data_IF_322486222858
#
_entry.id   IF_322486222858
#
_cell.length_a   1.000
_cell.length_b   1.000
_cell.length_c   1.000
_cell.angle_alpha   90.00
_cell.angle_beta   90.00
_cell.angle_gamma   90.00
#
_symmetry.space_group_name_H-M   'P 1'
#
loop_
_entity.id
_entity.type
_entity.pdbx_description
1 polymer ?
#
# COMPACT_ATOMS: atom_id res chain seq x y z
N UNK A 1 0.74 -0.08 5.02
CA UNK A 1 2.13 -0.99 4.66
C UNK A 1 2.67 -0.71 6.03
N UNK A 2 3.61 -2.17 6.16
CA UNK A 2 4.44 -1.47 7.41
C UNK A 2 5.73 -2.37 7.27
N UNK A 3 6.58 -1.49 7.99
CA UNK A 3 7.62 -2.04 7.74
C UNK A 3 8.72 -3.32 8.76
N UNK A 4 9.08 -4.32 8.44
CA UNK A 4 9.38 -5.31 9.31
C UNK A 4 10.80 -5.54 9.38
N UNK A 5 11.28 -5.71 10.10
CA UNK A 5 12.77 -5.98 10.70
C UNK A 5 13.05 -7.11 11.52
N UNK A 6 14.47 -7.31 11.51
CA UNK A 6 14.73 -8.34 12.22
C UNK A 6 15.70 -7.58 13.57
N UNK A 7 15.10 -8.30 14.45
CA UNK A 7 15.93 -7.45 15.82
C UNK A 7 17.60 -7.65 15.61
N UNK A 8 18.32 -6.95 15.32
CA UNK A 8 19.58 -7.00 16.15
C UNK A 8 19.81 -6.24 17.36
N UNK A 9 20.22 -7.08 18.18
CA UNK A 9 20.50 -6.34 19.56
C UNK A 9 20.57 -4.79 19.99
N UNK A 10 21.53 -3.98 19.15
CA UNK A 10 21.42 -2.69 19.40
C UNK A 10 20.74 -1.84 19.13
N UNK A 11 19.37 -2.12 18.29
CA UNK A 11 18.26 -1.22 17.35
C UNK A 11 16.69 -1.43 18.70
N UNK A 12 17.23 -2.20 19.48
CA UNK A 12 16.32 -2.02 20.46
C UNK A 12 16.01 -1.14 21.24
N UNK A 13 16.90 -0.79 21.88
CA UNK A 13 17.28 0.08 22.86
C UNK A 13 17.15 1.93 21.93
N UNK A 14 17.46 2.34 20.72
CA UNK A 14 16.40 3.45 20.34
C UNK A 14 15.48 3.74 19.63
N UNK A 15 14.91 2.06 19.65
CA UNK A 15 13.31 2.28 19.03
C UNK A 15 12.28 2.77 20.64
N UNK A 16 13.04 1.97 21.89
CA UNK A 16 12.04 2.12 22.83
C UNK A 16 12.43 3.74 23.35
N UNK A 17 13.19 4.07 22.87
CA UNK A 17 13.24 5.88 23.77
C UNK A 17 13.02 6.81 22.57
N UNK A 18 12.60 6.51 21.54
CA UNK A 18 11.80 7.27 20.75
C UNK A 18 13.28 8.19 20.16
N UNK A 19 14.28 7.97 19.54
CA UNK A 19 15.38 8.10 19.37
C UNK A 19 15.27 8.20 17.80
N UNK A 20 15.93 8.82 16.74
CA UNK A 20 15.61 8.24 15.24
C UNK A 20 16.79 7.21 15.21
N UNK A 21 16.38 6.00 14.41
CA UNK A 21 17.12 4.51 14.60
C UNK A 21 18.41 5.00 13.65
N UNK A 22 19.32 5.21 14.25
CA UNK A 22 20.65 5.01 13.60
C UNK A 22 20.82 3.87 12.88
N UNK A 23 20.99 3.77 11.57
CA UNK A 23 21.02 2.67 11.15
C UNK A 23 22.30 2.44 10.55
N UNK A 24 23.24 2.10 11.57
CA UNK A 24 25.06 2.72 11.40
C UNK A 24 25.73 1.78 10.59
N UNK A 25 26.50 1.42 9.48
CA UNK A 25 27.13 0.66 8.65
C UNK A 25 26.78 0.51 7.34
N UNK A 26 27.69 0.31 6.55
CA UNK A 26 27.72 0.56 5.44
C UNK A 26 26.83 -0.47 4.47
N UNK A 27 25.37 -0.22 4.25
CA UNK A 27 24.93 -0.97 2.69
C UNK A 27 24.01 -1.71 3.53
N UNK A 28 22.79 -0.89 4.50
CA UNK A 28 21.33 -1.57 4.54
C UNK A 28 20.39 -1.61 3.09
N UNK A 29 20.29 -3.31 3.55
CA UNK A 29 19.96 -4.15 1.90
C UNK A 29 18.54 -4.30 2.65
N UNK A 30 17.42 -3.67 1.94
CA UNK A 30 16.06 -3.37 2.05
C UNK A 30 15.55 -4.29 0.88
N UNK A 31 14.53 -5.83 1.11
CA UNK A 31 13.38 -6.43 0.24
C UNK A 31 12.55 -5.60 -0.39
N UNK A 32 12.36 -5.39 -1.64
CA UNK A 32 11.61 -4.75 -2.56
C UNK A 32 10.21 -6.21 -3.58
N UNK A 33 9.52 -5.91 -3.76
CA UNK A 33 8.49 -6.57 -4.75
C UNK A 33 8.47 -6.90 -6.45
N UNK A 34 9.54 -5.19 -6.52
CA UNK A 34 9.78 -5.14 -7.90
C UNK A 34 11.10 -3.80 -7.97
N UNK A 35 11.79 -3.96 -9.33
CA UNK A 35 12.74 -2.82 -9.24
C UNK A 35 12.14 -1.50 -9.18
N UNK A 36 12.99 -0.80 -8.66
CA UNK A 36 12.55 0.82 -9.00
C UNK A 36 11.31 1.71 -8.51
N UNK A 37 10.24 1.15 -7.80
CA UNK A 37 9.41 1.58 -7.55
C UNK A 37 8.43 1.83 -6.15
N UNK A 38 8.32 0.65 -6.06
CA UNK A 38 6.99 0.54 -4.73
C UNK A 38 7.80 0.54 -3.57
N UNK A 39 9.10 -0.43 -2.97
CA UNK A 39 9.91 -0.48 -2.00
C UNK A 39 10.27 0.77 -1.49
N UNK A 40 10.55 1.73 -2.64
CA UNK A 40 11.63 2.83 -2.21
C UNK A 40 10.41 4.20 -2.28
N UNK A 41 9.45 4.27 -2.86
CA UNK A 41 8.40 5.07 -2.88
C UNK A 41 7.84 5.20 -0.96
N UNK A 42 7.53 3.32 -0.56
CA UNK A 42 7.34 3.57 0.61
C UNK A 42 8.29 3.92 1.41
N UNK A 43 9.25 3.94 1.24
CA UNK A 43 10.81 4.46 2.37
C UNK A 43 10.74 5.44 2.60
N UNK A 44 10.39 6.48 1.57
CA UNK A 44 11.27 7.40 1.52
C UNK A 44 10.75 8.44 2.35
N UNK A 45 9.08 9.10 2.73
CA UNK A 45 8.79 9.36 3.74
C UNK A 45 9.39 8.99 5.33
N UNK A 46 9.40 7.50 5.02
CA UNK A 46 10.45 6.75 6.50
C UNK A 46 11.69 7.62 6.73
N UNK A 47 12.52 7.56 5.66
CA UNK A 47 14.31 7.45 5.76
C UNK A 47 14.16 9.31 5.54
N UNK A 48 13.10 9.93 4.91
CA UNK A 48 13.61 11.63 5.57
C UNK A 48 12.93 12.06 6.79
N UNK A 49 12.24 11.19 7.58
CA UNK A 49 12.13 11.71 8.82
C UNK A 49 13.28 11.11 10.52
N UNK A 50 13.89 9.74 9.15
CA UNK A 50 14.93 9.20 10.31
C UNK A 50 16.27 9.39 10.13
N UNK A 51 16.77 10.81 9.84
CA UNK A 51 17.56 11.18 8.89
C UNK A 51 18.81 10.02 7.96
N UNK A 52 18.28 9.12 6.84
CA UNK A 52 18.44 8.13 6.40
C UNK A 52 18.38 9.11 4.84
N UNK A 53 19.32 8.72 4.46
CA UNK A 53 19.29 9.06 2.81
C UNK A 53 18.74 7.86 2.07
N UNK A 54 17.65 7.65 1.09
CA UNK A 54 17.63 6.33 0.37
C UNK A 54 18.52 5.91 -0.23
N UNK A 55 19.63 7.04 -1.07
CA UNK A 55 20.82 6.56 -1.83
C UNK A 55 21.62 5.41 -1.08
N UNK A 56 21.59 6.00 0.23
CA UNK A 56 22.57 4.53 1.10
C UNK A 56 21.61 3.19 1.70
N UNK A 57 20.65 3.60 1.06
CA UNK A 57 19.74 2.18 0.91
C UNK A 57 20.18 1.18 -0.53
N UNK A 58 20.57 0.07 -0.10
CA UNK A 58 20.59 -0.96 -1.39
C UNK A 58 19.35 -2.10 -1.34
N UNK A 59 18.66 -1.21 -2.45
CA UNK A 59 17.01 -2.11 -2.98
C UNK A 59 17.67 -3.67 -3.55
N UNK A 60 17.20 -4.92 -2.59
CA UNK A 60 16.96 -6.18 -3.78
C UNK A 60 15.48 -6.51 -3.62
N UNK A 61 15.00 -6.96 -4.95
CA UNK A 61 14.16 -7.94 -5.33
C UNK A 61 14.44 -9.32 -5.22
N UNK A 62 12.94 -9.13 -4.42
CA UNK A 62 12.83 -10.48 -3.76
C UNK A 62 11.50 -11.47 -3.98
N UNK A 63 10.64 -10.33 -4.43
CA UNK A 63 9.33 -10.63 -4.91
C UNK A 63 8.31 -10.60 -3.78
N UNK A 64 7.09 -11.62 -3.56
CA UNK A 64 6.15 -11.56 -1.97
C UNK A 64 6.56 -10.97 -1.06
N UNK A 65 5.62 -10.82 -0.52
CA UNK A 65 5.89 -10.48 1.16
C UNK A 65 6.46 -12.11 2.02
N UNK A 66 5.98 -12.93 1.97
CA UNK A 66 6.54 -14.38 2.44
C UNK A 66 8.03 -14.48 1.77
N UNK A 67 8.64 -14.64 0.58
CA UNK A 67 9.66 -15.01 0.66
C UNK A 67 10.94 -13.87 0.93
N UNK A 68 10.27 -12.15 1.28
CA UNK A 68 11.25 -11.37 1.72
C UNK A 68 10.95 -11.44 3.28
N UNK A 69 10.14 -11.87 4.51
CA UNK A 69 9.98 -12.19 5.93
C UNK A 69 10.92 -13.69 5.74
N UNK A 70 11.10 -14.11 5.13
CA UNK A 70 12.15 -15.14 4.82
C UNK A 70 12.98 -15.01 4.84
N UNK A 71 13.60 -13.84 4.09
CA UNK A 71 15.36 -13.37 3.95
C UNK A 71 15.58 -12.77 5.21
N UNK A 72 14.63 -11.65 5.67
CA UNK A 72 15.17 -10.74 6.54
C UNK A 72 15.11 -11.65 7.90
N UNK A 73 14.44 -12.66 8.30
CA UNK A 73 14.23 -13.83 9.37
C UNK A 73 16.16 -14.19 9.30
N UNK A 74 16.42 -14.49 8.26
CA UNK A 74 18.29 -15.40 7.97
C UNK A 74 19.19 -13.82 8.19
N UNK A 75 18.96 -13.03 8.14
CA UNK A 75 20.05 -11.75 8.44
C UNK A 75 20.36 -11.48 7.02
N UNK A 76 19.99 -11.87 5.89
CA UNK A 76 20.30 -11.47 4.51
C UNK A 76 19.40 -9.86 4.08
N UNK A 77 18.58 -9.89 4.66
CA UNK A 77 18.08 -8.34 4.57
C UNK A 77 18.00 -7.83 5.69
N UNK A 78 18.33 -6.64 6.26
CA UNK A 78 17.88 -6.04 7.34
C UNK A 78 16.66 -5.21 7.92
N UNK A 79 16.12 -5.04 6.71
CA UNK A 79 14.29 -5.12 6.84
C UNK A 79 13.21 -5.01 5.19
N UNK A 80 12.44 -5.23 5.71
CA UNK A 80 10.97 -5.32 4.31
C UNK A 80 9.94 -4.49 4.86
N UNK A 81 9.46 -3.83 3.71
CA UNK A 81 7.95 -3.45 3.63
C UNK A 81 6.95 -4.42 3.37
N UNK A 82 5.84 -4.96 4.30
CA UNK A 82 4.86 -5.90 4.13
C UNK A 82 3.28 -5.06 4.16
N UNK A 83 2.86 -5.76 4.27
CA UNK A 83 0.58 -5.43 3.49
C UNK A 83 0.61 -6.12 5.02
N UNK A 84 -0.76 -6.00 5.68
CA UNK A 84 -1.38 -6.47 7.14
C UNK A 84 -1.49 -7.82 6.65
N UNK A 85 -1.36 -8.90 5.75
CA UNK A 85 -1.27 -10.00 6.16
C UNK A 85 0.31 -10.46 6.25
N UNK A 86 0.99 -9.74 5.93
CA UNK A 86 2.75 -10.02 5.68
C UNK A 86 2.88 -9.42 6.97
N UNK A 87 2.22 -8.46 7.75
CA UNK A 87 2.86 -8.29 9.29
C UNK A 87 2.23 -9.25 10.20
N UNK A 88 1.18 -10.12 9.64
CA UNK A 88 1.00 -11.11 11.11
C UNK A 88 1.96 -12.16 10.52
N UNK A 89 2.46 -12.58 9.06
CA UNK A 89 3.41 -13.64 9.20
C UNK A 89 4.74 -13.49 9.47
N UNK A 90 4.85 -11.63 9.52
CA UNK A 90 6.55 -11.34 10.18
C UNK A 90 6.54 -11.46 11.69
N UNK A 91 5.78 -10.90 12.03
CA UNK A 91 5.69 -11.12 13.57
C UNK A 91 5.66 -12.55 13.96
N UNK A 92 4.75 -13.94 13.45
CA UNK A 92 4.58 -15.40 13.79
C UNK A 92 6.40 -15.57 14.11
N UNK A 93 7.15 -14.69 12.64
CA UNK A 93 8.22 -15.25 12.38
C UNK A 93 9.49 -14.85 13.29
N UNK A 94 9.17 -14.11 14.27
CA UNK A 94 9.56 -13.44 15.58
C UNK A 94 10.00 -12.09 14.85
N UNK A 95 9.39 -11.41 13.98
CA UNK A 95 10.38 -10.04 13.16
C UNK A 95 9.38 -9.20 14.11
N UNK A 96 10.06 -7.33 13.90
CA UNK A 96 9.10 -6.51 14.50
C UNK A 96 8.55 -5.48 13.41
N UNK A 97 7.70 -5.56 14.19
CA UNK A 97 7.00 -3.98 13.07
C UNK A 97 7.43 -2.36 14.04
N UNK A 98 8.30 -2.12 13.08
CA UNK A 98 9.35 -0.64 12.94
C UNK A 98 8.55 0.95 12.93
N UNK A 99 7.65 0.60 11.65
CA UNK A 99 6.88 1.77 11.12
C UNK A 99 5.90 1.14 10.69
N UNK A 100 4.59 1.58 11.18
CA UNK A 100 3.26 1.42 10.42
C UNK A 100 3.18 3.05 9.78
N UNK A 101 3.05 2.50 8.32
CA UNK A 101 2.73 3.92 7.82
C UNK A 101 1.29 4.22 7.63
N UNK A 102 0.15 3.11 7.82
CA UNK A 102 -0.87 3.62 8.23
C UNK A 102 -1.16 4.80 9.41
N UNK A 103 -0.13 4.96 10.27
CA UNK A 103 -0.17 6.07 11.25
C UNK A 103 0.60 7.39 10.69
N UNK A 104 1.58 7.34 10.04
CA UNK A 104 1.79 8.39 9.24
C UNK A 104 1.03 9.66 8.76
N UNK A 105 0.01 9.31 8.22
CA UNK A 105 -1.19 10.34 7.81
C UNK A 105 -1.06 10.76 6.35
N UNK A 106 -0.08 9.82 5.76
CA UNK A 106 0.97 10.20 4.48
C UNK A 106 -0.32 9.89 3.30
N UNK A 107 -1.03 10.82 2.60
CA UNK A 107 -1.76 10.41 1.71
C UNK A 107 -1.10 9.78 -0.10
N UNK A 108 -1.68 9.05 -0.29
CA UNK A 108 -0.56 7.81 -1.34
C UNK A 108 -2.00 7.01 -1.71
N UNK A 109 -1.69 7.52 -2.79
CA UNK A 109 -2.85 6.39 -3.76
C UNK A 109 -2.20 5.34 -4.17
N UNK A 110 -2.67 4.19 -3.43
CA UNK A 110 -2.11 2.82 -3.20
C UNK A 110 -2.81 2.01 -3.95
N UNK A 111 -4.15 1.80 -4.34
CA UNK A 111 -4.27 1.16 -5.31
C UNK A 111 -5.45 1.68 -6.28
N UNK A 112 -5.63 1.30 -7.31
CA UNK A 112 -6.83 2.11 -8.35
C UNK A 112 -6.75 1.36 -9.35
N UNK A 113 -8.24 1.74 -9.92
CA UNK A 113 -8.01 0.33 -11.28
C UNK A 113 -8.34 1.67 -12.18
N UNK A 114 -7.12 1.40 -13.68
CA UNK A 114 -6.52 2.48 -14.35
C UNK A 114 -7.18 1.46 -15.57
N UNK A 115 -7.38 2.85 -16.89
CA UNK A 115 -8.22 2.59 -18.12
C UNK A 115 -7.11 2.87 -19.46
N UNK A 116 -7.26 2.67 -20.41
CA UNK A 116 -7.05 3.98 -21.03
C UNK A 116 -7.68 4.67 -21.58
N UNK A 117 -7.23 5.99 -22.16
CA UNK A 117 -7.30 7.16 -22.55
C UNK A 117 -8.53 6.77 -23.73
N UNK A 118 -7.90 5.75 -24.70
CA UNK A 118 -9.04 5.03 -26.05
C UNK A 118 -9.88 4.65 -25.19
N UNK A 119 -9.97 3.36 -24.57
CA UNK A 119 -11.18 2.81 -24.13
C UNK A 119 -12.12 3.74 -23.23
N UNK A 120 -11.57 4.91 -22.23
CA UNK A 120 -12.75 5.69 -21.81
C UNK A 120 -13.84 6.43 -22.90
N UNK A 121 -12.74 6.57 -24.02
CA UNK A 121 -13.54 7.94 -25.11
C UNK A 121 -14.21 6.42 -25.76
N UNK A 122 -13.93 5.52 -26.39
CA UNK A 122 -14.36 4.55 -26.96
C UNK A 122 -15.71 3.66 -26.56
N UNK A 123 -15.38 3.33 -25.13
CA UNK A 123 -16.12 2.03 -24.72
C UNK A 123 -16.84 2.99 -23.28
N UNK A 124 -17.52 3.95 -23.28
CA UNK A 124 -17.91 4.68 -21.85
C UNK A 124 -18.52 3.99 -21.14
N UNK A 125 -19.47 3.40 -21.78
CA UNK A 125 -20.66 2.25 -21.16
C UNK A 125 -19.96 0.63 -20.27
N UNK A 126 -18.84 0.62 -20.58
CA UNK A 126 -18.11 -0.72 -20.24
C UNK A 126 -17.17 0.07 -18.90
N UNK A 127 -16.68 1.41 -19.25
CA UNK A 127 -16.30 2.11 -17.83
C UNK A 127 -16.70 2.58 -16.77
N UNK A 128 -18.64 2.83 -17.14
CA UNK A 128 -19.32 3.01 -16.23
C UNK A 128 -19.47 1.56 -15.42
N UNK A 129 -19.63 1.02 -16.30
CA UNK A 129 -20.16 -0.15 -16.03
C UNK A 129 -19.18 -1.45 -14.77
N UNK A 130 -17.60 -1.33 -14.87
CA UNK A 130 -16.47 -1.12 -14.36
C UNK A 130 -17.16 -0.42 -12.75
N UNK A 131 -16.75 0.86 -13.47
CA UNK A 131 -16.56 1.77 -11.75
C UNK A 131 -17.78 1.35 -11.06
N UNK A 132 -18.85 0.86 -11.60
CA UNK A 132 -20.28 0.19 -10.56
C UNK A 132 -19.54 -0.69 -9.99
N UNK A 133 -19.42 -1.59 -10.66
CA UNK A 133 -19.09 -2.89 -10.41
C UNK A 133 -18.03 -2.80 -8.54
N UNK A 134 -16.99 -1.92 -9.28
CA UNK A 134 -15.76 -1.30 -8.23
C UNK A 134 -16.13 -0.86 -6.73
N UNK A 135 -17.40 0.22 -7.17
CA UNK A 135 -17.89 0.29 -5.85
C UNK A 135 -19.09 -0.68 -5.35
N UNK A 136 -19.72 -1.32 -5.69
CA UNK A 136 -20.66 -2.68 -5.38
C UNK A 136 -19.34 -3.68 -4.57
N UNK A 137 -18.40 -4.07 -5.19
CA UNK A 137 -17.46 -5.00 -4.46
C UNK A 137 -16.71 -4.11 -3.39
N UNK A 138 -16.67 -2.56 -3.30
CA UNK A 138 -16.13 -1.90 -1.98
C UNK A 138 -17.19 -2.36 -1.15
N UNK A 139 -18.22 -1.97 -1.21
CA UNK A 139 -19.49 -2.27 -0.37
C UNK A 139 -19.53 -3.61 0.43
N UNK A 140 -19.74 -4.40 -0.74
CA UNK A 140 -19.41 -5.99 -0.53
C UNK A 140 -18.45 -6.27 1.03
N UNK A 141 -17.37 -6.00 0.49
CA UNK A 141 -16.31 -6.28 1.14
C UNK A 141 -16.11 -5.62 2.50
N UNK A 142 -16.79 -4.70 2.45
CA UNK A 142 -16.64 -3.61 4.12
C UNK A 142 -17.98 -4.56 4.99
N UNK A 143 -19.19 -4.65 4.22
CA UNK A 143 -20.64 -5.21 4.80
C UNK A 143 -20.68 -7.12 5.33
N UNK A 144 -19.66 -7.36 4.17
CA UNK A 144 -19.78 -9.26 4.34
C UNK A 144 -18.55 -9.87 4.49
N UNK A 145 -18.23 -9.06 5.71
CA UNK A 145 -16.37 -9.73 5.79
C UNK A 145 -16.45 -11.61 5.93
N UNK A 146 -17.56 -11.86 6.77
CA UNK A 146 -17.05 -13.46 6.10
C UNK A 146 -16.55 -14.11 4.78
N UNK A 147 -17.76 -13.73 3.57
CA UNK A 147 -17.69 -13.89 2.42
C UNK A 147 -16.74 -13.48 1.97
N UNK A 148 -16.11 -12.25 1.95
CA UNK A 148 -14.65 -12.08 2.18
C UNK A 148 -13.55 -12.72 2.53
N UNK A 149 -13.65 -13.30 3.36
CA UNK A 149 -12.18 -13.93 4.17
C UNK A 149 -12.87 -15.49 3.30
N UNK A 150 -13.98 -16.06 3.06
CA UNK A 150 -13.80 -17.68 1.97
C UNK A 150 -13.08 -17.09 0.95
N UNK A 151 -13.95 -16.15 0.12
CA UNK A 151 -13.24 -15.80 -1.34
C UNK A 151 -11.67 -15.37 -0.99
N UNK A 152 -11.48 -14.65 -0.21
CA UNK A 152 -9.73 -14.28 0.07
C UNK A 152 -8.94 -15.93 0.00
N UNK A 153 -9.31 -16.82 1.13
CA UNK A 153 -8.99 -18.16 1.15
C UNK A 153 -9.03 -19.06 0.00
N UNK A 154 -10.06 -18.98 -0.83
CA UNK A 154 -9.84 -19.49 -2.57
C UNK A 154 -8.27 -19.34 -3.43
N UNK A 155 -8.27 -18.12 -3.18
CA UNK A 155 -7.15 -17.62 -4.14
C UNK A 155 -6.22 -17.34 -3.65
N UNK A 156 -5.92 -16.95 -1.85
CA UNK A 156 -4.92 -17.28 -1.57
C UNK A 156 -4.46 -18.19 -0.47
N UNK A 157 -3.79 -19.05 -1.67
CA UNK A 157 -3.87 -20.51 -1.23
C UNK A 157 -2.71 -20.44 -0.29
N UNK A 158 -2.43 -21.54 0.90
CA UNK A 158 -1.53 -21.88 2.46
C UNK A 158 -1.36 -20.51 3.37
N UNK A 159 -2.92 -19.40 3.26
CA UNK A 159 -2.77 -18.61 4.07
C UNK A 159 -3.42 -19.05 5.31
N UNK A 160 -3.20 -18.57 6.66
CA UNK A 160 -3.96 -19.18 7.89
C UNK A 160 -5.12 -17.78 7.78
N UNK A 161 -6.29 -18.17 8.88
CA UNK A 161 -7.32 -17.45 8.76
C UNK A 161 -6.89 -15.96 9.45
N UNK A 162 -6.06 -16.45 10.88
CA UNK A 162 -5.73 -15.05 11.30
C UNK A 162 -4.66 -14.24 10.14
N UNK A 163 -4.19 -14.70 9.07
CA UNK A 163 -3.22 -13.79 8.45
C UNK A 163 -4.63 -13.53 7.35
N UNK A 164 -5.54 -13.85 6.61
CA UNK A 164 -6.62 -13.68 6.15
C UNK A 164 -7.39 -12.48 7.23
N UNK A 165 -7.30 -12.52 7.86
CA UNK A 165 -8.34 -11.77 9.26
C UNK A 165 -7.32 -10.06 8.98
N UNK A 166 -6.15 -10.26 9.60
CA UNK A 166 -5.14 -9.40 9.38
C UNK A 166 -5.20 -8.65 8.58
N UNK A 167 -5.11 -9.26 6.93
CA UNK A 167 -5.23 -8.86 5.77
C UNK A 167 -6.44 -8.02 5.56
N UNK A 168 -7.87 -8.09 5.55
CA UNK A 168 -8.96 -7.72 5.72
C UNK A 168 -9.01 -6.75 6.98
N UNK A 169 -8.70 -6.81 7.94
CA UNK A 169 -9.30 -5.71 8.91
C UNK A 169 -7.98 -4.27 8.20
N UNK A 170 -6.66 -4.74 8.04
CA UNK A 170 -5.88 -3.22 7.50
C UNK A 170 -6.15 -3.05 6.59
N UNK A 171 -7.02 -3.84 4.94
CA UNK A 171 -7.14 -3.31 4.22
C UNK A 171 -8.69 -2.48 4.80
N UNK A 172 -10.05 -2.70 4.93
CA UNK A 172 -10.69 -2.14 5.31
C UNK A 172 -10.66 -1.01 6.19
N UNK A 173 -9.34 -0.82 6.77
CA UNK A 173 -9.15 0.62 7.19
C UNK A 173 -8.53 1.63 6.44
N UNK A 174 -8.01 1.17 4.88
CA UNK A 174 -7.62 2.20 3.97
C UNK A 174 -8.59 2.36 3.33
N UNK A 175 -9.91 1.66 3.05
CA UNK A 175 -10.75 1.49 2.10
C UNK A 175 -11.36 3.10 2.58
N UNK A 176 -11.80 4.26 1.72
CA UNK A 176 -12.83 5.70 1.85
C UNK A 176 -14.28 5.04 1.12
N UNK A 177 -14.79 5.00 1.30
CA UNK A 177 -16.76 4.99 1.63
C UNK A 177 -16.87 5.76 -0.25
N UNK A 178 -16.66 6.93 -0.21
CA UNK A 178 -16.77 7.61 -1.67
C UNK A 178 -15.80 7.12 -2.75
N UNK A 179 -15.08 6.25 -2.55
CA UNK A 179 -13.91 5.49 -3.79
C UNK A 179 -13.10 6.45 -4.91
N UNK A 180 -13.45 7.50 -4.34
CA UNK A 180 -12.73 9.04 -5.13
C UNK A 180 -10.98 8.67 -4.75
N UNK A 181 -10.10 8.59 -6.06
CA UNK A 181 -8.54 8.76 -5.84
C UNK A 181 -8.60 10.19 -5.16
N UNK A 182 -7.44 10.38 -4.74
CA UNK A 182 -6.60 11.26 -3.82
C UNK A 182 -5.81 11.96 -3.93
N UNK A 183 -5.99 13.01 -5.13
CA UNK A 183 -5.16 14.17 -5.84
C UNK A 183 -3.82 14.24 -4.82
N UNK A 184 -4.07 14.36 -3.60
CA UNK A 184 -3.07 14.71 -2.62
C UNK A 184 -1.94 13.51 -2.55
N UNK A 185 -2.64 12.33 -2.74
CA UNK A 185 -1.54 10.89 -2.83
C UNK A 185 -1.00 10.70 -4.39
N UNK A 186 -2.00 11.36 -5.07
CA UNK A 186 -1.24 11.13 -6.68
C UNK A 186 -0.09 12.48 -6.42
N UNK A 187 0.15 13.46 -5.91
CA UNK A 187 0.99 14.32 -6.05
C UNK A 187 2.40 13.63 -5.43
N UNK A 188 1.78 13.26 -4.53
CA UNK A 188 3.34 12.68 -3.57
C UNK A 188 4.05 11.83 -4.39
N UNK A 189 2.92 10.75 -5.35
CA UNK A 189 3.41 9.77 -6.03
C UNK A 189 4.61 10.54 -6.83
N UNK A 190 3.99 11.69 -7.81
CA UNK A 190 4.69 12.36 -8.60
C UNK A 190 5.72 13.20 -7.82
N UNK A 191 6.01 13.42 -6.82
CA UNK A 191 7.42 14.09 -6.41
C UNK A 191 8.11 13.12 -6.28
N UNK A 192 7.95 12.05 -5.75
CA UNK A 192 8.86 11.14 -5.38
C UNK A 192 9.55 10.86 -6.93
N UNK A 193 8.67 10.91 -8.12
CA UNK A 193 8.51 9.68 -9.54
C UNK A 193 9.23 11.13 -9.79
N UNK A 194 9.44 12.14 -9.83
CA UNK A 194 10.05 13.14 -10.28
C UNK A 194 11.97 13.02 -10.15
N UNK A 195 11.99 12.19 -8.67
CA UNK A 195 13.57 11.93 -8.52
C UNK A 195 14.16 11.02 -9.36
N UNK A 196 13.05 10.26 -10.30
CA UNK A 196 13.90 9.08 -11.26
C UNK A 196 13.33 9.73 -12.38
N UNK A 197 11.91 10.25 -12.73
CA UNK A 197 11.73 10.82 -14.37
C UNK A 197 11.39 11.86 -14.26
N UNK A 198 12.41 12.89 -14.53
CA UNK A 198 12.04 14.21 -14.86
C UNK A 198 10.41 14.48 -15.43
N UNK A 199 10.01 13.91 -16.08
CA UNK A 199 9.00 13.86 -16.89
C UNK A 199 7.47 14.52 -15.28
N UNK A 200 7.97 13.79 -14.66
CA UNK A 200 6.76 13.50 -13.01
C UNK A 200 6.96 14.73 -12.87
N UNK A 201 7.83 15.59 -12.73
CA UNK A 201 7.96 17.12 -12.21
C UNK A 201 7.26 18.29 -12.90
N UNK A 202 6.70 17.46 -14.10
CA UNK A 202 5.71 18.43 -15.08
C UNK A 202 4.23 18.10 -14.77
N UNK A 203 4.14 16.93 -14.64
CA UNK A 203 3.08 16.59 -14.76
C UNK A 203 2.15 16.83 -13.71
N UNK A 204 0.70 16.72 -13.39
CA UNK A 204 -0.28 17.23 -12.73
C UNK A 204 -1.06 15.66 -12.28
N UNK A 205 -1.67 15.56 -11.06
CA UNK A 205 -2.58 14.89 -10.91
C UNK A 205 -3.60 14.84 -11.26
N UNK A 206 -4.82 15.89 -11.71
CA UNK A 206 -5.67 15.56 -12.53
C UNK A 206 -5.97 15.23 -13.62
N UNK A 207 -4.54 15.11 -14.46
CA UNK A 207 -4.00 14.67 -15.53
C UNK A 207 -4.42 13.02 -15.31
N UNK A 208 -4.04 12.13 -14.22
CA UNK A 208 -4.34 10.71 -14.23
C UNK A 208 -5.52 10.10 -13.54
N UNK A 209 -6.18 11.42 -13.45
CA UNK A 209 -8.05 10.64 -12.63
C UNK A 209 -9.38 11.47 -13.91
N UNK A 210 -10.62 10.50 -13.90
CA UNK A 210 -11.44 11.01 -14.73
C UNK A 210 -12.61 10.24 -13.47
N UNK A 211 -13.32 10.95 -13.26
CA UNK A 211 -14.02 11.38 -12.11
C UNK A 211 -15.41 10.97 -12.56
N UNK A 212 -15.75 11.42 -14.11
CA UNK A 212 -16.99 11.58 -14.31
C UNK A 212 -17.96 10.28 -13.85
N UNK A 213 -17.67 9.38 -13.92
CA UNK A 213 -18.07 7.83 -14.20
C UNK A 213 -18.60 7.70 -12.37
N UNK A 214 -17.21 8.13 -11.57
CA UNK A 214 -18.34 8.82 -9.89
C UNK A 214 -19.32 9.51 -9.95
N UNK A 215 -19.15 10.90 -10.57
CA UNK A 215 -19.81 11.78 -10.51
C UNK A 215 -21.20 11.69 -10.49
N UNK A 216 -21.65 10.75 -11.77
CA UNK A 216 -22.85 10.21 -12.37
C UNK A 216 -23.59 9.23 -11.11
N UNK A 217 -22.46 8.42 -10.73
CA UNK A 217 -22.76 7.17 -9.25
C UNK A 217 -23.20 8.43 -8.61
N UNK A 218 -22.66 9.39 -8.16
CA UNK A 218 -23.34 10.14 -7.27
C UNK A 218 -24.64 11.10 -6.80
N UNK A 219 -24.66 11.96 -8.37
CA UNK A 219 -25.46 12.57 -9.06
C UNK A 219 -27.28 11.67 -8.80
N UNK A 220 -26.66 10.25 -9.11
CA UNK A 220 -28.13 9.21 -9.57
C UNK A 220 -28.81 9.20 -8.31
N UNK A 221 -27.44 9.15 -6.82
CA UNK A 221 -28.45 8.63 -5.59
C UNK A 221 -27.87 7.50 -5.22
N UNK A 222 -27.24 6.61 -6.42
CA UNK A 222 -26.55 5.49 -6.21
C UNK A 222 -26.53 5.13 -5.05
N UNK A 223 -25.11 5.89 -4.84
CA UNK A 223 -24.23 6.10 -3.76
C UNK A 223 -24.79 6.00 -2.29
N UNK A 224 -26.05 6.69 -2.21
CA UNK A 224 -26.61 6.74 -1.57
C UNK A 224 -27.15 5.52 -0.92
N UNK A 225 -28.18 5.16 -1.71
CA UNK A 225 -28.95 4.12 -1.71
C UNK A 225 -27.99 2.26 -0.97
N UNK A 226 -26.87 2.74 -2.01
CA UNK A 226 -26.06 1.50 -1.59
C UNK A 226 -25.39 1.18 -0.24
N UNK A 227 -25.47 2.95 0.36
CA UNK A 227 -24.75 2.83 1.84
C UNK A 227 -26.01 3.62 2.57
N UNK A 228 -26.97 3.05 2.21
CA UNK A 228 -28.41 3.36 3.17
C UNK A 228 -28.47 4.55 3.90
N UNK A 229 -27.69 5.73 2.98
CA UNK A 229 -27.50 7.29 3.44
C UNK A 229 -28.76 8.15 2.91
N UNK A 230 -29.85 8.48 3.75
CA UNK A 230 -31.11 9.32 3.03
C UNK A 230 -30.30 10.84 2.62
#
# INVERSE_FOLDING_TARGET
MQLVVRMISNLSDDIDKRRPVQITGSCVVCGSASSGTRGEFCISPWTQNSGLNIKDLKTVMVGGSSPRIAVVKTGQLAFTVVTGSGKVEGEKAGLKVIVDMAKMNLPFQFTCTIATGKMIRENPAEVRGLVRAMVDALHFYRTRKEDVLQIMAKYTRGMSRSALEGGYDSFNKLLVEDTYPTLDGIKNILEIQATIDPKAAKARPEEFVDLRFLDELKKSGYLNKLYGRS
#
